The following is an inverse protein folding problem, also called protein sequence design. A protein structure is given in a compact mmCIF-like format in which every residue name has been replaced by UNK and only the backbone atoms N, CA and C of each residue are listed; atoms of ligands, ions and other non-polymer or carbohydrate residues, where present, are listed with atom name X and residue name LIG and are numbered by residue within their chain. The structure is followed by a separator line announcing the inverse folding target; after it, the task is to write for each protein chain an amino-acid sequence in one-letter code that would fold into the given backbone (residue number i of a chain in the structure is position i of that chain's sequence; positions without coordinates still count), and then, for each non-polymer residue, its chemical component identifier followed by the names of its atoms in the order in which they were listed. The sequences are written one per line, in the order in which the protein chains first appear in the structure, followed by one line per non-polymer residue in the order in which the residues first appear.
data_IF_200317306815
#
_entry.id   IF_200317306815
#
_cell.length_a   1.000
_cell.length_b   1.000
_cell.length_c   1.000
_cell.angle_alpha   90.00
_cell.angle_beta   90.00
_cell.angle_gamma   90.00
#
_symmetry.space_group_name_H-M   'P 1'
#
loop_
_entity.id
_entity.type
_entity.pdbx_description
1 polymer ?
#
# COMPACT_ATOMS: atom_id res chain seq x y z
N UNK A 1 18.33 3.72 31.56
CA UNK A 1 16.88 3.25 30.42
C UNK A 1 17.48 1.56 30.69
N UNK A 2 16.62 0.71 29.75
CA UNK A 2 16.80 -0.68 29.99
C UNK A 2 18.13 -1.53 29.07
N UNK A 3 19.15 -1.69 29.54
CA UNK A 3 20.44 -2.79 29.18
C UNK A 3 20.08 -4.11 28.66
N UNK A 4 20.00 -4.89 27.51
CA UNK A 4 19.71 -6.13 27.37
C UNK A 4 21.17 -7.02 27.07
N UNK A 5 21.30 -8.31 27.34
CA UNK A 5 22.67 -9.06 26.90
C UNK A 5 21.28 -9.91 26.14
N UNK A 6 21.86 -10.68 24.79
CA UNK A 6 21.11 -11.85 23.97
C UNK A 6 22.23 -12.67 23.23
N UNK A 7 22.00 -14.01 23.72
CA UNK A 7 22.84 -14.85 22.78
C UNK A 7 22.77 -14.76 21.44
N UNK A 8 23.95 -15.36 20.53
CA UNK A 8 23.54 -15.63 19.44
C UNK A 8 22.38 -16.55 19.37
N UNK A 9 21.75 -16.17 18.16
CA UNK A 9 20.75 -17.69 17.73
C UNK A 9 21.42 -18.70 16.96
N UNK A 10 22.53 -17.97 16.50
CA UNK A 10 23.11 -19.44 15.56
C UNK A 10 24.78 -19.54 15.51
N UNK A 11 25.41 -20.84 15.74
CA UNK A 11 26.81 -21.17 16.02
C UNK A 11 27.18 -20.06 14.38
N UNK A 12 28.62 -19.77 14.65
CA UNK A 12 29.57 -19.06 13.67
C UNK A 12 30.83 -18.08 13.89
N UNK A 13 30.39 -17.48 13.03
CA UNK A 13 31.36 -16.23 12.96
C UNK A 13 30.87 -14.83 13.37
N UNK A 14 30.51 -14.76 14.03
CA UNK A 14 29.79 -13.39 14.99
C UNK A 14 30.82 -11.90 14.21
N UNK A 15 29.67 -11.32 13.31
CA UNK A 15 30.39 -10.17 12.84
C UNK A 15 29.38 -9.33 13.31
N UNK A 16 29.69 -7.98 12.56
CA UNK A 16 29.18 -6.79 12.77
C UNK A 16 28.37 -6.15 11.80
N UNK A 17 26.87 -5.92 11.96
CA UNK A 17 25.69 -5.98 10.81
C UNK A 17 26.47 -4.74 9.47
N UNK A 18 27.42 -3.92 9.88
CA UNK A 18 28.07 -2.57 8.90
C UNK A 18 28.94 -4.04 7.75
N UNK A 19 29.10 -5.25 8.15
CA UNK A 19 29.81 -6.04 7.52
C UNK A 19 29.33 -6.75 6.49
N UNK A 20 27.74 -7.07 6.56
CA UNK A 20 26.52 -7.51 5.80
C UNK A 20 26.27 -7.13 4.89
N UNK A 21 26.43 -7.66 3.51
CA UNK A 21 26.16 -7.17 2.05
C UNK A 21 25.00 -6.91 1.75
N UNK A 22 24.18 -6.18 3.07
CA UNK A 22 23.11 -5.66 2.66
C UNK A 22 22.71 -4.64 3.26
N UNK A 23 22.33 -3.12 2.56
CA UNK A 23 21.95 -2.03 3.04
C UNK A 23 20.93 -1.87 4.15
N UNK A 24 19.98 -2.73 4.34
CA UNK A 24 19.08 -2.22 5.13
C UNK A 24 18.98 -2.68 6.82
N UNK A 25 20.11 -4.07 6.79
CA UNK A 25 21.28 -4.12 8.46
C UNK A 25 22.39 -3.55 8.23
N UNK A 26 23.15 -3.43 7.41
CA UNK A 26 23.86 -2.70 7.52
C UNK A 26 24.14 -1.42 7.77
N UNK A 27 22.99 -0.80 7.52
CA UNK A 27 22.77 0.34 7.94
C UNK A 27 22.16 0.51 9.42
N UNK A 28 21.99 0.09 10.40
CA UNK A 28 21.10 -0.20 11.20
C UNK A 28 19.67 -0.18 11.16
N UNK A 29 18.99 0.28 9.86
CA UNK A 29 17.98 0.96 9.93
C UNK A 29 16.67 -0.28 10.16
N UNK A 30 16.82 -1.60 10.14
CA UNK A 30 16.66 -2.56 10.41
C UNK A 30 16.43 -2.45 12.29
N UNK A 31 17.27 -2.02 12.85
CA UNK A 31 17.88 -2.11 14.18
C UNK A 31 18.91 -2.59 14.83
N UNK A 32 19.13 -2.64 16.19
CA UNK A 32 20.49 -3.02 16.67
C UNK A 32 21.05 -4.21 16.87
N UNK A 33 21.97 -4.81 16.14
CA UNK A 33 22.21 -6.41 16.27
C UNK A 33 23.60 -6.58 16.05
N UNK A 34 23.62 -7.93 15.53
CA UNK A 34 24.70 -8.46 14.97
C UNK A 34 24.68 -9.40 13.65
N UNK A 35 25.29 -10.20 12.58
CA UNK A 35 25.27 -10.93 11.77
C UNK A 35 26.25 -12.16 12.10
N UNK A 36 25.78 -13.30 11.89
CA UNK A 36 26.85 -14.64 11.85
C UNK A 36 27.25 -15.05 10.34
N UNK A 37 28.34 -15.09 9.87
CA UNK A 37 28.96 -15.43 8.90
C UNK A 37 29.06 -16.94 9.09
N UNK A 38 28.82 -17.87 8.02
CA UNK A 38 29.09 -19.27 8.21
C UNK A 38 28.39 -20.13 9.13
N UNK A 39 27.29 -19.56 9.19
CA UNK A 39 26.44 -20.31 9.84
C UNK A 39 26.26 -22.05 10.27
N UNK A 40 25.99 -22.51 10.98
CA UNK A 40 25.95 -24.32 11.31
C UNK A 40 24.60 -24.61 10.70
N UNK A 41 23.95 -23.97 10.43
CA UNK A 41 22.46 -24.32 10.01
C UNK A 41 20.93 -24.66 10.51
N UNK A 42 21.71 -23.87 12.25
CA UNK A 42 20.70 -24.47 13.03
C UNK A 42 20.31 -22.63 13.60
N UNK A 43 19.47 -22.39 14.05
CA UNK A 43 18.55 -21.58 14.79
C UNK A 43 18.03 -21.75 15.89
N UNK A 44 18.06 -20.69 16.91
CA UNK A 44 17.73 -20.92 18.24
C UNK A 44 17.12 -20.14 18.95
N UNK A 45 16.24 -20.36 20.02
CA UNK A 45 15.43 -18.49 20.37
C UNK A 45 16.84 -18.17 21.09
N UNK A 46 17.08 -16.80 21.07
CA UNK A 46 17.68 -16.56 21.73
C UNK A 46 17.11 -15.77 23.79
N UNK A 47 16.19 -16.13 23.75
CA UNK A 47 15.45 -15.65 24.12
C UNK A 47 13.80 -16.55 24.99
N UNK A 48 13.44 -16.01 25.95
CA UNK A 48 11.69 -16.96 26.46
C UNK A 48 10.80 -16.02 25.95
N UNK A 49 9.62 -15.84 24.87
CA UNK A 49 9.22 -15.44 24.27
C UNK A 49 8.10 -16.03 23.20
N UNK A 50 7.52 -15.25 22.38
CA UNK A 50 6.43 -16.07 21.44
C UNK A 50 6.96 -15.58 20.06
N UNK A 51 6.97 -16.62 19.38
CA UNK A 51 7.23 -15.91 18.15
C UNK A 51 5.89 -15.23 17.22
N UNK A 52 6.04 -14.35 16.90
CA UNK A 52 5.01 -13.11 16.32
C UNK A 52 5.31 -12.91 15.07
N UNK A 53 5.92 -13.72 14.45
CA UNK A 53 5.95 -13.56 12.92
C UNK A 53 6.51 -14.60 12.56
N UNK A 54 6.48 -15.70 11.76
CA UNK A 54 7.54 -16.95 10.81
C UNK A 54 6.27 -16.33 9.40
N UNK A 55 7.75 -16.59 8.69
CA UNK A 55 7.39 -16.18 7.14
C UNK A 55 7.11 -17.74 6.45
N UNK A 56 6.13 -17.34 5.47
CA UNK A 56 5.55 -18.66 5.22
C UNK A 56 7.05 -19.18 3.97
N UNK A 57 8.02 -18.32 3.62
CA UNK A 57 8.49 -18.88 2.80
C UNK A 57 9.96 -19.29 3.59
N UNK A 58 9.91 -19.49 5.21
CA UNK A 58 10.68 -20.00 6.90
C UNK A 58 11.88 -19.01 6.45
N UNK A 59 12.31 -18.47 6.04
CA UNK A 59 13.91 -17.60 5.55
C UNK A 59 13.84 -16.96 6.78
N UNK A 60 12.56 -16.14 7.60
CA UNK A 60 12.93 -14.99 8.68
C UNK A 60 12.21 -15.46 10.20
N UNK A 61 12.50 -14.86 10.92
CA UNK A 61 11.46 -15.10 12.32
C UNK A 61 11.49 -14.23 13.45
N UNK A 62 10.33 -13.76 13.66
CA UNK A 62 9.85 -12.99 14.67
C UNK A 62 9.44 -13.27 16.23
N UNK A 63 10.12 -12.82 16.81
CA UNK A 63 10.11 -13.28 18.33
C UNK A 63 9.79 -12.16 19.73
N UNK A 64 8.71 -12.19 19.69
CA UNK A 64 8.55 -11.00 21.14
C UNK A 64 8.69 -11.87 22.15
N UNK A 65 10.27 -11.22 22.99
CA UNK A 65 10.75 -11.44 24.59
C UNK A 65 10.06 -11.36 25.25
N UNK A 66 10.16 -12.17 26.77
CA UNK A 66 9.43 -11.64 27.82
C UNK A 66 9.84 -10.69 28.82
N UNK A 67 11.39 -9.64 28.28
CA UNK A 67 12.20 -8.82 28.52
C UNK A 67 11.24 -7.51 27.80
N UNK A 68 10.46 -7.35 26.89
CA UNK A 68 10.12 -6.81 25.84
C UNK A 68 10.75 -6.42 24.65
N UNK A 69 11.83 -6.94 24.37
CA UNK A 69 12.50 -7.01 23.03
C UNK A 69 11.64 -7.64 21.92
N UNK A 70 11.84 -7.16 20.97
CA UNK A 70 11.18 -7.47 19.38
C UNK A 70 12.48 -7.71 18.60
N UNK A 71 12.30 -8.94 18.43
CA UNK A 71 13.74 -9.74 17.26
C UNK A 71 13.35 -10.28 16.07
N UNK A 72 14.39 -10.00 15.10
CA UNK A 72 14.44 -10.51 13.88
C UNK A 72 15.72 -11.32 13.43
N UNK A 73 15.51 -12.40 12.78
CA UNK A 73 15.97 -13.44 12.71
C UNK A 73 16.41 -13.65 11.30
N UNK A 74 17.28 -13.17 10.38
CA UNK A 74 16.71 -13.15 9.22
C UNK A 74 17.65 -14.44 8.18
N UNK A 75 17.92 -15.70 7.64
CA UNK A 75 18.48 -16.30 7.37
C UNK A 75 19.07 -16.18 6.29
N UNK A 76 20.36 -15.73 5.74
CA UNK A 76 20.98 -15.42 4.79
C UNK A 76 20.41 -14.14 4.37
N UNK A 77 20.61 -13.82 2.75
CA UNK A 77 20.18 -12.70 2.36
C UNK A 77 19.81 -13.09 0.75
N UNK A 78 18.14 -12.01 0.61
CA UNK A 78 17.40 -12.88 -0.33
C UNK A 78 17.26 -14.08 -0.50
N UNK A 79 17.06 -14.78 0.13
CA UNK A 79 16.58 -16.18 0.49
C UNK A 79 15.20 -16.60 0.32
N UNK A 80 14.07 -14.92 0.73
CA UNK A 80 12.89 -15.16 0.66
C UNK A 80 12.60 -15.82 -0.94
N UNK A 81 13.73 -15.64 -1.89
CA UNK A 81 13.51 -16.22 -3.19
C UNK A 81 13.31 -17.62 -3.33
N UNK A 82 13.93 -18.19 -2.31
CA UNK A 82 13.91 -19.44 -2.64
C UNK A 82 12.78 -20.67 -2.66
N UNK A 83 11.38 -19.41 -1.86
CA UNK A 83 10.03 -20.12 -1.74
C UNK A 83 9.95 -21.16 -0.62
N UNK A 84 10.63 -20.86 0.23
CA UNK A 84 10.77 -22.00 1.72
C UNK A 84 11.79 -23.31 1.00
N UNK A 85 12.09 -23.46 0.12
CA UNK A 85 13.27 -24.82 -0.38
C UNK A 85 14.40 -24.61 0.74
N UNK A 86 15.10 -25.29 1.19
CA UNK A 86 16.16 -25.86 2.02
C UNK A 86 15.94 -25.40 3.73
N UNK A 87 14.86 -24.97 3.92
CA UNK A 87 14.17 -24.56 5.31
C UNK A 87 13.65 -25.71 5.91
N UNK A 88 13.55 -25.84 6.94
CA UNK A 88 12.62 -27.32 8.06
C UNK A 88 12.46 -26.43 9.46
N UNK A 89 11.54 -25.41 9.35
CA UNK A 89 10.75 -25.09 10.49
C UNK A 89 10.68 -26.42 11.40
N UNK A 90 10.91 -25.79 13.05
CA UNK A 90 10.46 -26.68 14.05
C UNK A 90 9.55 -26.11 15.25
N UNK A 91 8.77 -25.04 15.08
CA UNK A 91 7.77 -24.03 15.21
C UNK A 91 7.15 -23.36 14.58
N UNK A 92 6.11 -23.16 15.10
CA UNK A 92 4.95 -22.27 14.37
C UNK A 92 4.89 -21.28 14.79
N UNK A 93 3.91 -20.19 13.81
CA UNK A 93 3.91 -18.89 14.48
C UNK A 93 2.77 -18.52 15.36
N UNK A 94 2.90 -17.99 16.61
CA UNK A 94 2.10 -18.16 18.13
C UNK A 94 2.22 -18.96 19.07
N UNK A 95 3.64 -19.81 18.46
CA UNK A 95 4.12 -20.82 19.96
C UNK A 95 4.73 -19.90 20.40
N UNK A 96 4.94 -20.26 22.05
CA UNK A 96 5.88 -19.92 23.21
C UNK A 96 6.98 -20.74 22.92
N UNK A 97 8.50 -20.09 23.09
CA UNK A 97 9.43 -20.59 22.60
C UNK A 97 10.54 -20.54 24.63
N UNK A 98 11.56 -20.97 24.52
CA UNK A 98 12.19 -21.07 25.05
C UNK A 98 13.93 -20.73 25.07
N UNK A 99 14.49 -19.88 25.85
CA UNK A 99 15.82 -19.89 25.45
C UNK A 99 16.76 -21.14 25.28
N UNK A 100 17.39 -21.20 23.79
CA UNK A 100 18.16 -22.16 23.08
C UNK A 100 17.48 -22.85 22.72
N UNK A 101 15.84 -22.92 22.62
CA UNK A 101 14.95 -23.66 21.60
C UNK A 101 15.36 -23.58 20.11
N UNK A 102 15.14 -24.63 19.43
CA UNK A 102 15.84 -25.01 18.51
C UNK A 102 14.35 -24.80 17.63
N UNK A 103 14.05 -23.25 16.77
CA UNK A 103 13.38 -22.88 15.97
C UNK A 103 13.64 -23.26 14.59
N UNK A 104 14.43 -23.21 13.64
CA UNK A 104 14.48 -23.76 12.51
C UNK A 104 16.24 -24.13 11.96
N UNK A 105 15.85 -25.42 11.23
CA UNK A 105 17.24 -25.88 10.42
C UNK A 105 16.81 -25.29 9.05
N UNK A 106 17.97 -25.05 8.49
CA UNK A 106 18.43 -24.91 7.02
C UNK A 106 19.79 -25.83 6.33
N UNK A 107 19.72 -25.84 4.96
CA UNK A 107 20.65 -26.40 4.27
C UNK A 107 21.86 -25.18 3.85
N UNK A 108 22.51 -24.93 4.75
CA UNK A 108 23.50 -23.60 3.95
C UNK A 108 23.84 -24.13 3.10
N UNK A 109 24.50 -25.37 2.45
CA UNK A 109 25.45 -25.53 1.57
C UNK A 109 24.54 -25.59 0.06
N UNK A 110 23.42 -25.96 0.12
CA UNK A 110 22.19 -25.75 -1.13
C UNK A 110 21.73 -24.53 -1.22
N UNK A 111 21.74 -23.46 0.02
CA UNK A 111 21.51 -22.19 -0.15
C UNK A 111 22.73 -21.62 -0.80
N UNK A 112 23.74 -22.12 -0.54
CA UNK A 112 24.97 -21.49 -1.47
C UNK A 112 25.02 -21.75 -2.43
N UNK A 113 24.58 -23.07 -3.35
CA UNK A 113 24.94 -23.85 -4.67
C UNK A 113 23.48 -23.12 -5.30
N UNK A 114 22.34 -22.16 -4.73
CA UNK A 114 21.43 -22.16 -5.37
C UNK A 114 21.91 -20.59 -5.65
N UNK A 115 22.94 -19.80 -5.21
CA UNK A 115 23.54 -18.49 -5.76
C UNK A 115 23.73 -17.38 -4.25
N UNK A 116 22.79 -17.67 -3.07
CA UNK A 116 22.30 -16.42 -1.89
C UNK A 116 23.44 -17.05 -1.21
N UNK A 117 23.58 -15.63 -0.35
CA UNK A 117 24.58 -15.57 0.80
C UNK A 117 23.99 -16.12 2.32
N UNK A 118 24.48 -16.91 2.73
CA UNK A 118 23.81 -17.38 4.24
C UNK A 118 24.11 -16.84 5.44
N UNK A 119 25.13 -15.32 5.23
CA UNK A 119 25.44 -14.91 6.17
C UNK A 119 23.90 -14.53 6.98
N UNK A 120 23.86 -14.32 8.25
CA UNK A 120 22.19 -14.37 9.05
C UNK A 120 22.38 -13.29 9.76
N UNK A 121 21.44 -12.37 9.40
CA UNK A 121 20.97 -10.74 10.63
C UNK A 121 20.55 -11.32 11.29
N UNK A 122 20.57 -10.57 13.17
CA UNK A 122 19.78 -10.71 14.28
C UNK A 122 19.82 -9.31 14.63
N UNK A 123 18.49 -8.74 14.73
CA UNK A 123 18.86 -7.88 15.47
C UNK A 123 17.15 -7.19 16.30
N UNK A 124 17.24 -6.54 16.94
CA UNK A 124 16.62 -5.89 18.18
C UNK A 124 16.05 -5.03 17.00
N UNK A 125 14.52 -5.23 16.86
CA UNK A 125 14.13 -4.27 16.04
C UNK A 125 13.43 -2.87 16.58
N UNK A 126 13.13 -3.37 17.97
CA UNK A 126 12.78 -2.30 18.72
C UNK A 126 13.91 -1.51 19.64
N UNK A 127 15.14 -1.27 18.83
CA UNK A 127 16.50 -1.08 19.68
C UNK A 127 16.50 0.21 20.26
N UNK A 128 15.82 0.81 19.85
CA UNK A 128 15.49 2.94 20.34
C UNK A 128 14.94 2.51 21.92
N UNK A 129 14.16 1.27 21.86
CA UNK A 129 14.24 1.60 23.66
C UNK A 129 15.22 1.15 24.68
N UNK A 130 15.99 0.65 24.16
CA UNK A 130 17.22 -0.16 24.94
C UNK A 130 18.79 0.97 24.50
N UNK A 131 19.11 1.49 25.67
CA UNK A 131 20.52 2.39 26.45
C UNK A 131 21.41 1.61 25.25
N UNK A 132 21.43 0.10 25.64
CA UNK A 132 22.42 -0.77 25.26
C UNK A 132 22.37 -2.44 25.03
N UNK A 133 22.26 -2.26 23.64
CA UNK A 133 22.64 -4.25 23.11
C UNK A 133 23.72 -4.72 23.04
N UNK A 134 23.87 -5.82 23.79
CA UNK A 134 25.05 -6.79 23.87
C UNK A 134 25.00 -7.80 23.28
N UNK A 135 24.94 -7.78 21.92
CA UNK A 135 25.25 -9.51 21.45
C UNK A 135 26.47 -10.31 21.41
N UNK A 136 26.41 -11.80 22.07
CA UNK A 136 27.63 -12.63 22.71
C UNK A 136 27.78 -13.88 21.53
N UNK A 137 28.62 -14.57 21.36
CA UNK A 137 29.00 -15.55 20.56
C UNK A 137 30.11 -15.72 21.13
N UNK A 138 30.11 -16.78 22.50
CA UNK A 138 31.38 -17.52 23.03
C UNK A 138 31.67 -16.15 23.45
N UNK A 139 32.92 -16.13 23.52
CA UNK A 139 33.82 -15.08 24.10
C UNK A 139 33.68 -13.78 23.20
N UNK A 140 32.99 -13.46 21.80
CA UNK A 140 33.44 -12.46 21.22
C UNK A 140 31.91 -11.33 21.32
N UNK A 141 31.88 -10.10 21.96
CA UNK A 141 30.60 -9.55 21.77
C UNK A 141 30.53 -8.70 20.66
N UNK A 142 29.34 -8.28 20.19
CA UNK A 142 29.33 -6.60 19.50
C UNK A 142 28.48 -6.21 20.41
N UNK A 143 28.61 -4.93 21.08
CA UNK A 143 27.98 -3.61 21.61
C UNK A 143 27.48 -2.93 20.81
N UNK A 144 25.92 -2.70 20.76
CA UNK A 144 25.72 -1.06 20.20
C UNK A 144 24.74 -0.55 21.03
N UNK A 145 25.14 0.50 21.69
CA UNK A 145 24.69 1.81 22.68
C UNK A 145 23.99 2.79 21.33
N UNK A 146 22.48 3.15 21.77
CA UNK A 146 22.41 4.20 21.82
C UNK A 146 23.21 5.81 21.52
N UNK A 147 24.22 5.63 22.40
CA UNK A 147 24.88 6.75 22.39
C UNK A 147 25.81 7.03 20.83
N UNK A 148 25.84 5.77 20.26
CA UNK A 148 26.64 5.68 18.89
C UNK A 148 26.07 6.70 17.84
N UNK A 149 24.56 7.08 17.85
CA UNK A 149 23.98 7.35 17.16
C UNK A 149 23.50 8.98 17.07
N UNK A 150 24.61 9.59 18.11
CA UNK A 150 24.41 11.32 18.44
C UNK A 150 25.50 11.89 18.24
N UNK A 151 26.67 11.63 17.58
CA UNK A 151 27.90 12.16 16.93
C UNK A 151 28.23 12.43 15.88
N UNK A 152 26.71 13.20 15.20
CA UNK A 152 26.89 14.44 14.12
C UNK A 152 25.32 14.35 12.96
N UNK A 153 25.41 15.54 14.68
CA UNK A 153 24.44 16.17 13.95
C UNK A 153 24.69 17.58 13.09
N UNK A 154 24.89 17.52 11.97
CA UNK A 154 25.25 18.14 10.80
C UNK A 154 24.08 19.56 11.29
N UNK A 155 25.05 20.75 11.78
CA UNK A 155 24.26 21.76 12.36
C UNK A 155 25.69 22.46 10.52
N UNK A 156 24.61 22.70 10.08
CA UNK A 156 24.70 23.78 8.74
C UNK A 156 23.29 23.62 7.90
N UNK A 157 22.03 24.10 8.36
CA UNK A 157 21.37 24.73 7.11
C UNK A 157 21.02 26.12 8.33
N UNK A 158 21.35 26.96 8.37
CA UNK A 158 20.97 28.57 8.86
C UNK A 158 20.20 28.88 7.57
N UNK A 159 20.03 28.26 6.63
CA UNK A 159 19.12 28.75 5.26
C UNK A 159 17.63 28.38 5.60
N UNK A 160 17.19 28.00 6.68
CA UNK A 160 15.72 27.56 7.06
C UNK A 160 15.04 27.49 8.00
N UNK A 161 16.51 27.92 9.08
CA UNK A 161 16.21 28.63 10.78
C UNK A 161 14.47 28.69 11.04
N UNK A 162 14.47 29.85 10.36
CA UNK A 162 13.13 30.85 10.81
C UNK A 162 11.83 30.43 10.35
N UNK A 163 11.68 29.24 9.19
CA UNK A 163 10.67 29.07 8.91
C UNK A 163 9.80 27.53 10.04
N UNK A 164 8.44 27.71 9.97
CA UNK A 164 7.54 26.65 10.84
C UNK A 164 8.50 25.16 10.68
N UNK A 165 8.43 24.58 11.64
CA UNK A 165 9.36 23.16 11.69
C UNK A 165 8.67 22.28 10.43
N UNK A 166 7.73 22.32 10.01
CA UNK A 166 6.77 21.58 8.94
C UNK A 166 7.53 22.19 7.51
N UNK A 167 7.86 23.22 7.44
CA UNK A 167 8.54 24.20 6.08
C UNK A 167 9.46 23.64 5.92
N UNK A 168 10.28 23.85 7.08
CA UNK A 168 11.72 23.70 6.99
C UNK A 168 11.98 21.95 6.67
N UNK A 169 11.54 21.49 7.75
CA UNK A 169 11.70 19.59 7.12
C UNK A 169 11.21 19.30 5.88
N UNK A 170 10.22 19.66 4.88
CA UNK A 170 10.22 19.71 3.49
C UNK A 170 10.90 19.83 2.51
N UNK A 171 11.65 21.73 2.52
CA UNK A 171 12.74 21.92 2.30
C UNK A 171 14.38 21.13 2.73
N UNK A 172 14.66 20.72 3.98
CA UNK A 172 15.37 20.23 4.30
C UNK A 172 15.88 18.37 3.43
N UNK A 173 14.30 17.80 3.44
CA UNK A 173 14.23 16.62 3.02
C UNK A 173 14.19 16.96 0.73
N UNK A 174 13.74 17.63 0.20
CA UNK A 174 13.84 17.83 -1.12
C UNK A 174 15.42 17.99 -1.43
N UNK A 175 16.24 19.16 -0.47
CA UNK A 175 17.46 19.12 -0.40
C UNK A 175 18.65 18.36 -1.06
N UNK A 176 17.92 17.08 0.60
CA UNK A 176 19.32 15.81 0.50
C UNK A 176 18.59 14.74 0.00
N UNK A 177 17.25 14.96 -0.94
CA UNK A 177 16.78 13.97 -1.68
C UNK A 177 17.37 14.07 -3.05
N UNK A 178 18.58 15.31 -2.90
CA UNK A 178 18.67 15.56 -4.36
C UNK A 178 17.94 16.98 -5.33
N UNK A 179 16.92 17.23 -5.04
CA UNK A 179 16.68 18.23 -5.43
C UNK A 179 14.88 17.85 -6.03
N UNK A 180 14.05 18.78 -6.08
CA UNK A 180 12.75 18.05 -6.70
C UNK A 180 13.25 17.63 -8.18
N UNK A 181 13.98 17.69 -8.73
CA UNK A 181 13.87 16.54 -10.51
C UNK A 181 14.53 15.39 -10.24
N UNK A 182 15.29 15.02 -8.81
CA UNK A 182 15.56 13.46 -8.26
C UNK A 182 14.15 12.59 -8.07
N UNK A 183 12.68 13.51 -7.42
CA UNK A 183 11.84 12.59 -6.99
C UNK A 183 10.49 12.91 -8.01
N UNK A 184 10.19 11.47 -8.27
CA UNK A 184 9.69 11.16 -9.73
C UNK A 184 8.07 11.00 -8.71
N UNK A 185 7.30 10.81 -7.86
CA UNK A 185 6.56 10.77 -7.00
C UNK A 185 6.69 10.89 -5.17
N UNK A 186 5.47 11.62 -5.17
CA UNK A 186 5.67 11.65 -3.47
C UNK A 186 3.89 10.83 -2.90
N UNK A 187 3.69 10.29 -1.90
CA UNK A 187 2.73 9.77 -1.31
C UNK A 187 2.94 9.57 0.49
N UNK A 188 2.10 9.80 1.13
CA UNK A 188 1.82 9.68 2.85
C UNK A 188 1.03 8.50 3.16
N UNK A 189 1.61 7.88 4.25
CA UNK A 189 0.62 7.24 5.02
C UNK A 189 0.48 7.74 6.41
N UNK A 190 0.04 7.08 7.72
CA UNK A 190 -0.58 7.82 8.70
C UNK A 190 0.86 8.22 9.51
N UNK A 191 2.15 7.62 9.39
CA UNK A 191 3.35 7.88 10.00
C UNK A 191 4.66 8.54 9.22
N UNK A 192 4.37 7.84 7.49
CA UNK A 192 5.60 7.87 7.08
C UNK A 192 5.30 8.68 5.35
N UNK A 193 6.33 9.76 5.31
CA UNK A 193 6.40 9.82 3.74
C UNK A 193 7.07 9.00 3.15
N UNK A 194 6.21 8.90 1.94
CA UNK A 194 7.07 7.74 0.86
C UNK A 194 7.19 8.44 -0.89
N UNK A 195 8.58 8.48 -0.60
CA UNK A 195 8.91 9.38 -2.11
C UNK A 195 9.23 8.06 -3.33
N UNK A 196 9.32 8.15 -4.54
CA UNK A 196 9.80 7.31 -5.75
C UNK A 196 10.89 8.45 -6.20
N UNK A 197 12.17 7.84 -6.39
CA UNK A 197 13.18 8.41 -6.66
C UNK A 197 14.17 7.93 -8.21
N UNK A 198 14.23 8.96 -8.89
CA UNK A 198 14.82 8.67 -10.00
C UNK A 198 16.50 8.12 -10.10
N UNK A 199 16.72 8.69 -9.41
CA UNK A 199 18.39 8.19 -8.80
C UNK A 199 18.74 8.51 -7.08
N UNK A 200 19.25 6.75 -6.51
CA UNK A 200 19.27 7.03 -5.39
C UNK A 200 20.94 7.37 -5.19
N UNK A 201 21.52 7.94 -5.77
CA UNK A 201 22.71 7.86 -5.31
C UNK A 201 22.81 9.87 -4.98
N UNK A 202 22.14 10.32 -5.18
CA UNK A 202 21.86 11.59 -5.24
C UNK A 202 21.16 11.99 -3.62
N UNK A 203 20.83 10.75 -3.12
CA UNK A 203 20.00 10.77 -1.49
C UNK A 203 21.08 10.41 -0.92
N UNK A 204 21.01 12.29 0.03
CA UNK A 204 22.00 11.72 1.09
C UNK A 204 21.28 11.25 2.47
N UNK A 205 21.29 9.95 3.01
CA UNK A 205 20.55 9.48 3.87
C UNK A 205 20.59 9.68 4.99
N UNK A 206 21.94 9.71 5.27
CA UNK A 206 22.54 10.48 6.61
C UNK A 206 22.18 11.70 6.94
N UNK A 207 22.55 12.86 6.37
CA UNK A 207 21.44 14.11 6.22
C UNK A 207 20.32 14.22 7.01
N UNK A 208 19.39 12.63 5.49
CA UNK A 208 17.22 13.29 5.95
C UNK A 208 17.72 12.59 7.17
N UNK A 209 18.33 11.61 8.34
CA UNK A 209 18.07 10.75 8.94
C UNK A 209 18.22 11.93 10.13
N UNK A 210 19.49 12.82 10.10
CA UNK A 210 19.92 14.01 11.35
C UNK A 210 18.54 15.07 11.23
N UNK A 211 17.50 14.93 10.04
CA UNK A 211 17.07 16.44 10.46
C UNK A 211 15.75 16.48 11.67
N UNK A 212 15.64 17.39 12.55
CA UNK A 212 15.22 17.59 13.57
C UNK A 212 13.16 17.23 13.05
N UNK A 213 12.87 16.04 13.65
CA UNK A 213 11.32 15.82 12.91
C UNK A 213 11.60 14.16 12.27
N UNK A 214 12.48 13.67 11.66
CA UNK A 214 13.05 12.76 11.11
C UNK A 214 13.42 11.57 12.21
N UNK A 215 12.63 10.44 12.73
CA UNK A 215 12.63 9.67 13.30
C UNK A 215 13.70 8.33 12.52
N UNK A 216 13.48 8.33 11.35
CA UNK A 216 14.15 7.22 10.51
C UNK A 216 13.97 7.13 9.43
N UNK A 217 14.59 6.48 8.48
CA UNK A 217 14.69 6.61 6.89
C UNK A 217 15.05 4.68 6.88
N UNK A 218 14.09 4.55 5.27
CA UNK A 218 14.53 3.03 4.67
C UNK A 218 14.08 3.18 3.43
N UNK A 219 14.66 2.33 2.21
CA UNK A 219 13.96 1.85 1.71
C UNK A 219 12.97 0.82 1.36
N UNK A 220 12.25 0.26 0.57
CA UNK A 220 10.93 -0.51 0.70
C UNK A 220 10.01 -0.39 -0.52
N UNK A 221 10.00 -1.49 -1.04
CA UNK A 221 9.33 -1.58 -2.42
C UNK A 221 9.26 -0.44 -3.53
N UNK A 222 10.67 -0.53 -3.82
CA UNK A 222 11.17 0.86 -4.56
C UNK A 222 10.69 2.07 -4.09
N UNK A 223 10.65 2.64 -3.15
CA UNK A 223 10.49 3.72 -2.63
C UNK A 223 10.86 3.99 -1.38
N UNK A 224 11.72 5.28 -1.12
CA UNK A 224 12.41 5.49 -0.28
C UNK A 224 11.43 6.30 1.14
N UNK A 225 11.18 6.10 2.06
CA UNK A 225 10.12 5.82 2.97
C UNK A 225 10.69 6.51 3.89
N UNK A 226 10.49 8.15 4.96
CA UNK A 226 10.84 8.75 5.63
C UNK A 226 9.84 8.72 6.88
N UNK A 227 10.08 8.54 8.08
CA UNK A 227 9.42 8.27 9.09
C UNK A 227 9.57 9.70 9.86
N UNK A 228 7.74 10.42 10.19
CA UNK A 228 7.77 11.40 10.50
C UNK A 228 6.93 11.33 12.01
N UNK A 229 6.14 10.50 11.88
CA UNK A 229 5.02 10.15 13.08
C UNK A 229 3.84 10.55 12.44
N UNK A 230 2.92 10.30 13.66
CA UNK A 230 1.47 11.18 13.01
C UNK A 230 1.17 12.11 12.80
N UNK A 231 0.60 12.60 11.99
CA UNK A 231 0.31 13.71 12.31
C UNK A 231 1.06 14.84 11.58
N UNK A 232 2.29 15.05 11.89
CA UNK A 232 3.68 15.60 11.52
C UNK A 232 3.80 15.50 9.95
N UNK A 233 3.34 14.37 9.58
CA UNK A 233 3.39 13.34 8.08
C UNK A 233 2.55 14.70 6.94
N UNK A 234 1.39 14.47 7.57
CA UNK A 234 0.29 14.95 6.77
C UNK A 234 1.13 16.67 6.20
N UNK A 235 1.55 17.52 7.24
CA UNK A 235 2.16 18.56 7.00
C UNK A 235 3.06 19.01 6.72
N UNK A 236 4.18 18.19 6.63
CA UNK A 236 5.22 18.07 5.69
C UNK A 236 4.98 17.51 4.41
N UNK A 237 3.99 16.44 4.37
CA UNK A 237 4.00 15.91 2.91
C UNK A 237 3.02 17.36 2.31
N UNK A 238 2.34 18.16 2.83
CA UNK A 238 1.34 19.03 2.27
C UNK A 238 2.50 20.14 1.64
N UNK A 239 3.66 20.51 2.56
CA UNK A 239 4.10 21.64 2.08
C UNK A 239 5.54 20.83 0.92
N UNK A 240 5.86 19.50 1.10
CA UNK A 240 6.83 19.22 0.32
C UNK A 240 6.28 19.17 -1.00
N UNK A 241 5.07 19.11 -1.28
CA UNK A 241 4.61 19.25 -2.23
C UNK A 241 3.38 20.53 -3.18
N UNK A 242 4.00 21.24 -2.45
CA UNK A 242 3.74 22.56 -2.25
C UNK A 242 3.91 23.65 -4.13
N UNK A 243 3.56 23.79 -4.89
CA UNK A 243 3.90 23.85 -6.40
C UNK A 243 4.92 22.63 -7.16
N UNK A 244 5.11 21.66 -7.05
CA UNK A 244 5.26 20.43 -7.22
C UNK A 244 3.66 19.56 -7.87
N UNK A 245 3.91 19.16 -9.15
CA UNK A 245 3.39 18.26 -9.84
C UNK A 245 3.32 16.94 -9.66
N UNK A 246 3.44 16.38 -8.72
CA UNK A 246 3.49 15.01 -7.98
C UNK A 246 1.82 14.67 -7.69
N UNK A 247 1.72 14.38 -9.00
CA UNK A 247 -0.01 13.57 -9.20
C UNK A 247 0.54 11.99 -9.40
N UNK A 248 0.40 11.27 -8.15
CA UNK A 248 0.33 10.06 -7.98
C UNK A 248 0.47 9.10 -9.61
N UNK A 249 1.62 9.46 -10.14
CA UNK A 249 2.25 8.64 -10.93
C UNK A 249 2.81 7.28 -11.18
N UNK A 250 1.71 6.43 -11.12
CA UNK A 250 2.28 5.27 -11.19
C UNK A 250 2.10 5.18 -12.75
N UNK A 251 3.31 4.16 -13.16
CA UNK A 251 3.88 3.94 -14.93
C UNK A 251 2.65 4.20 -15.91
N UNK A 252 1.56 4.94 -15.73
CA UNK A 252 0.03 5.01 -16.38
C UNK A 252 0.67 6.31 -16.96
N UNK A 253 1.39 7.33 -16.63
CA UNK A 253 1.34 8.55 -17.59
C UNK A 253 1.76 8.73 -18.51
N UNK A 254 3.35 8.25 -18.41
CA UNK A 254 4.06 8.00 -19.73
C UNK A 254 3.75 7.22 -20.58
N UNK A 255 3.24 6.04 -20.38
CA UNK A 255 2.40 4.81 -21.43
C UNK A 255 1.72 5.78 -21.86
N UNK A 256 0.61 6.35 -21.27
CA UNK A 256 -0.46 7.11 -21.98
C UNK A 256 -0.42 8.43 -22.55
N UNK A 257 0.60 8.93 -22.64
CA UNK A 257 1.63 9.83 -23.01
C UNK A 257 1.72 9.88 -24.52
N UNK A 258 2.51 8.62 -24.91
CA UNK A 258 2.66 8.18 -26.09
C UNK A 258 1.51 7.39 -26.50
N UNK A 259 0.60 7.25 -25.99
CA UNK A 259 -0.64 6.50 -27.00
C UNK A 259 -1.42 7.55 -27.86
N UNK A 260 -2.16 6.92 -28.91
CA UNK A 260 -3.06 7.69 -29.77
C UNK A 260 -4.33 7.77 -28.93
N UNK A 261 -5.10 8.84 -29.24
CA UNK A 261 -6.72 8.98 -28.82
C UNK A 261 -7.54 8.00 -28.56
N UNK A 262 -7.46 7.00 -29.69
CA UNK A 262 -8.38 5.83 -29.50
C UNK A 262 -7.68 4.84 -28.42
N UNK A 263 -6.52 4.58 -28.33
CA UNK A 263 -5.83 3.83 -27.20
C UNK A 263 -6.22 4.14 -25.63
N UNK A 264 -6.00 5.90 -25.81
CA UNK A 264 -6.33 6.98 -24.62
C UNK A 264 -8.05 6.31 -24.21
N UNK A 265 -8.64 6.31 -25.11
CA UNK A 265 -10.18 6.06 -24.70
C UNK A 265 -10.80 4.59 -24.22
N UNK A 266 -10.34 3.70 -25.26
CA UNK A 266 -10.20 2.05 -24.54
C UNK A 266 -9.49 1.78 -23.44
N UNK A 267 -8.08 2.46 -22.98
CA UNK A 267 -7.23 2.39 -21.65
C UNK A 267 -8.37 2.98 -20.61
N UNK A 268 -9.17 4.08 -21.35
CA UNK A 268 -10.14 4.53 -19.98
C UNK A 268 -11.17 3.71 -19.77
N UNK A 269 -12.25 3.40 -20.61
CA UNK A 269 -13.01 1.92 -20.34
C UNK A 269 -12.51 0.91 -19.68
N UNK A 270 -10.94 0.36 -20.44
CA UNK A 270 -10.72 -0.64 -19.11
C UNK A 270 -10.32 -0.43 -17.68
N UNK A 271 -9.70 0.73 -17.74
CA UNK A 271 -9.49 1.31 -16.42
C UNK A 271 -10.94 1.76 -15.36
N UNK A 272 -11.47 2.05 -16.04
CA UNK A 272 -12.92 2.21 -14.89
C UNK A 272 -13.57 0.59 -14.81
N UNK A 273 -13.66 -0.49 -15.98
CA UNK A 273 -14.37 -1.95 -15.71
C UNK A 273 -13.36 -2.33 -15.04
N UNK A 274 -11.90 -2.85 -14.90
CA UNK A 274 -10.95 -3.23 -14.05
C UNK A 274 -11.79 -3.59 -12.94
N UNK A 275 -11.81 -2.64 -12.09
CA UNK A 275 -12.63 -3.04 -10.62
C UNK A 275 -14.32 -3.60 -10.16
N UNK A 276 -14.85 -3.63 -11.62
CA UNK A 276 -16.44 -4.03 -11.87
C UNK A 276 -16.04 -5.26 -12.07
N UNK A 277 -15.21 -5.77 -13.01
CA UNK A 277 -15.22 -7.34 -13.70
C UNK A 277 -15.60 -8.41 -12.99
N UNK A 278 -14.72 -8.22 -11.87
CA UNK A 278 -14.96 -9.93 -10.74
C UNK A 278 -16.46 -9.74 -10.51
N UNK A 279 -17.01 -8.95 -10.41
CA UNK A 279 -18.70 -9.19 -9.92
C UNK A 279 -19.60 -9.38 -10.74
N UNK A 280 -19.31 -8.67 -12.15
CA UNK A 280 -19.93 -9.23 -13.32
C UNK A 280 -19.74 -10.44 -14.20
N UNK A 281 -18.15 -10.76 -14.28
CA UNK A 281 -18.34 -12.35 -13.99
C UNK A 281 -18.73 -13.17 -13.17
N UNK A 282 -18.87 -12.94 -11.81
CA UNK A 282 -19.61 -13.69 -11.14
C UNK A 282 -20.77 -14.13 -11.13
N UNK A 283 -21.30 -13.11 -11.43
CA UNK A 283 -23.32 -12.69 -11.66
C UNK A 283 -23.66 -13.17 -13.21
N UNK A 284 -22.94 -12.85 -14.05
CA UNK A 284 -23.13 -13.25 -15.30
C UNK A 284 -22.68 -14.61 -15.44
N UNK A 285 -21.93 -15.11 -14.98
CA UNK A 285 -21.60 -16.59 -15.09
C UNK A 285 -22.64 -17.57 -14.58
N UNK A 286 -23.33 -17.01 -13.36
CA UNK A 286 -24.79 -17.80 -12.74
C UNK A 286 -26.12 -17.42 -13.67
N UNK A 287 -26.09 -15.77 -14.02
CA UNK A 287 -27.00 -15.71 -15.07
C UNK A 287 -27.21 -16.43 -16.58
N UNK A 288 -25.82 -17.18 -16.36
CA UNK A 288 -25.91 -18.06 -17.77
C UNK A 288 -26.22 -19.09 -17.55
N UNK A 289 -25.58 -19.90 -16.10
CA UNK A 289 -26.02 -21.29 -15.62
C UNK A 289 -27.20 -21.57 -15.10
N UNK A 290 -28.16 -20.33 -14.47
CA UNK A 290 -29.76 -20.63 -14.46
C UNK A 290 -30.47 -20.22 -15.80
N UNK A 291 -30.08 -19.74 -16.94
CA UNK A 291 -30.62 -20.04 -18.37
C UNK A 291 -30.23 -21.50 -19.19
N UNK A 292 -29.11 -21.94 -18.99
CA UNK A 292 -29.06 -23.09 -19.40
C UNK A 292 -29.79 -24.04 -18.71
N UNK A 293 -30.01 -23.99 -17.35
CA UNK A 293 -30.58 -24.94 -16.72
C UNK A 293 -32.21 -25.14 -16.90
N UNK A 294 -32.99 -23.48 -17.39
CA UNK A 294 -34.07 -23.45 -17.69
C UNK A 294 -34.41 -24.14 -19.17
N UNK A 295 -33.11 -24.15 -20.02
CA UNK A 295 -33.42 -24.66 -21.34
C UNK A 295 -33.14 -26.21 -20.98
N UNK A 296 -32.40 -26.53 -20.36
CA UNK A 296 -32.19 -28.11 -20.50
C UNK A 296 -33.77 -28.33 -19.81
N UNK A 297 -35.00 -27.74 -18.78
CA UNK A 297 -36.08 -28.60 -18.94
C UNK A 297 -36.42 -27.95 -17.02
N UNK A 298 -35.29 -27.75 -16.61
CA UNK A 298 -34.84 -27.93 -14.88
C UNK A 298 -36.12 -26.48 -14.38
N UNK A 299 -37.04 -27.14 -13.88
CA UNK A 299 -37.54 -26.14 -13.45
C UNK A 299 -37.19 -25.75 -12.12
N UNK A 300 -37.43 -24.15 -11.60
CA UNK A 300 -37.53 -23.56 -10.28
C UNK A 300 -38.54 -23.38 -10.13
N UNK A 301 -38.64 -23.60 -8.48
CA UNK A 301 -39.89 -22.56 -7.97
C UNK A 301 -40.10 -21.25 -8.21
N UNK A 302 -40.90 -20.56 -8.10
CA UNK A 302 -41.01 -19.12 -8.24
C UNK A 302 -40.12 -18.46 -7.54
N UNK A 303 -40.45 -18.49 -5.98
CA UNK A 303 -38.84 -18.30 -4.93
C UNK A 303 -38.03 -18.71 -5.99
N UNK A 304 -37.33 -19.56 -6.01
CA UNK A 304 -35.97 -19.57 -6.35
C UNK A 304 -35.56 -19.13 -7.38
N UNK A 305 -35.94 -19.14 -8.82
CA UNK A 305 -36.52 -17.99 -9.46
C UNK A 305 -35.94 -16.81 -9.74
N UNK A 306 -36.87 -16.12 -8.74
CA UNK A 306 -36.60 -14.74 -8.23
C UNK A 306 -35.50 -14.63 -7.38
N UNK A 307 -35.31 -15.19 -6.33
CA UNK A 307 -33.82 -14.84 -5.31
C UNK A 307 -32.86 -15.08 -6.58
N UNK A 308 -32.82 -16.18 -7.15
CA UNK A 308 -31.52 -16.09 -8.41
C UNK A 308 -31.60 -15.47 -9.34
N UNK A 309 -32.86 -14.26 -9.67
CA UNK A 309 -32.67 -13.24 -10.26
C UNK A 309 -32.09 -12.04 -9.67
N UNK A 310 -32.36 -11.70 -8.21
CA UNK A 310 -32.16 -10.86 -7.46
C UNK A 310 -30.50 -10.91 -7.57
N UNK A 311 -30.19 -12.29 -6.95
CA UNK A 311 -28.75 -12.47 -7.52
C UNK A 311 -27.78 -11.98 -7.98
N UNK A 312 -28.50 -12.45 -9.35
CA UNK A 312 -27.83 -12.42 -10.91
C UNK A 312 -27.93 -11.56 -11.90
N UNK A 313 -29.45 -10.94 -11.60
CA UNK A 313 -29.52 -9.50 -12.29
C UNK A 313 -29.01 -8.33 -11.74
N UNK A 314 -28.78 -7.69 -10.27
CA UNK A 314 -28.72 -6.74 -9.55
C UNK A 314 -27.46 -6.44 -10.66
N UNK A 315 -26.42 -6.63 -10.32
CA UNK A 315 -25.18 -6.15 -10.99
C UNK A 315 -25.33 -5.25 -12.42
N UNK A 316 -26.09 -6.16 -13.10
CA UNK A 316 -25.94 -5.59 -14.69
C UNK A 316 -27.36 -4.19 -14.68
N UNK A 317 -28.19 -4.53 -13.50
CA UNK A 317 -29.32 -3.59 -13.18
C UNK A 317 -28.75 -1.91 -12.31
N UNK A 318 -28.06 -2.70 -11.55
CA UNK A 318 -26.96 -0.83 -11.26
C UNK A 318 -25.51 -1.03 -11.45
N UNK A 319 -25.32 -1.33 -12.82
CA UNK A 319 -23.95 -1.26 -13.55
C UNK A 319 -23.59 0.64 -13.76
N UNK A 320 -25.34 0.93 -14.63
CA UNK A 320 -24.42 2.65 -13.79
C UNK A 320 -24.06 2.92 -12.49
N UNK A 321 -24.53 2.58 -11.72
CA UNK A 321 -24.09 2.66 -10.48
C UNK A 321 -22.44 2.31 -9.90
N UNK A 322 -22.02 1.33 -10.70
CA UNK A 322 -20.67 0.79 -10.04
C UNK A 322 -19.67 1.32 -11.43
N UNK A 323 -19.82 2.02 -12.41
CA UNK A 323 -19.91 2.69 -13.34
C UNK A 323 -19.38 4.14 -13.20
N UNK A 324 -20.17 4.56 -12.47
CA UNK A 324 -20.12 6.23 -11.88
C UNK A 324 -19.04 5.85 -10.56
N UNK A 325 -18.95 5.16 -9.82
CA UNK A 325 -18.63 5.46 -8.71
C UNK A 325 -17.07 5.09 -9.16
N UNK A 326 -16.55 3.61 -10.15
CA UNK A 326 -15.20 3.59 -10.76
C UNK A 326 -14.74 4.59 -11.23
N UNK A 327 -15.55 5.37 -12.24
CA UNK A 327 -15.20 6.64 -12.78
C UNK A 327 -14.91 8.10 -12.12
N UNK A 328 -15.32 7.95 -10.91
CA UNK A 328 -15.24 9.13 -9.91
C UNK A 328 -13.88 8.88 -9.35
N UNK A 329 -13.39 7.69 -9.36
CA UNK A 329 -12.29 6.75 -8.38
C UNK A 329 -11.37 7.29 -9.33
N UNK A 330 -11.62 7.00 -10.42
CA UNK A 330 -10.30 6.82 -11.65
C UNK A 330 -10.08 8.34 -12.08
N UNK A 331 -10.94 9.38 -11.69
CA UNK A 331 -10.87 10.87 -12.49
C UNK A 331 -10.73 11.85 -11.45
N UNK A 332 -10.40 10.90 -9.57
CA UNK A 332 -10.23 12.18 -8.74
C UNK A 332 -11.18 12.65 -7.81
N UNK A 333 -12.45 12.36 -8.14
CA UNK A 333 -13.58 12.62 -7.18
C UNK A 333 -14.32 11.85 -6.16
N UNK A 334 -15.05 11.98 -5.71
CA UNK A 334 -15.22 11.16 -4.41
C UNK A 334 -16.43 9.63 -4.74
N UNK A 335 -15.98 8.93 -4.77
CA UNK A 335 -16.28 7.65 -5.29
C UNK A 335 -18.11 7.62 -5.24
N UNK A 336 -18.41 7.84 -3.68
CA UNK A 336 -19.50 8.07 -2.79
C UNK A 336 -20.62 8.25 -3.44
N UNK A 337 -20.44 10.00 -3.63
CA UNK A 337 -21.28 10.71 -4.67
C UNK A 337 -21.18 10.49 -6.19
N UNK A 338 -20.42 9.69 -6.63
CA UNK A 338 -20.59 8.85 -8.15
C UNK A 338 -21.40 7.29 -8.10
N UNK A 339 -21.09 6.64 -7.01
CA UNK A 339 -22.29 5.45 -6.69
C UNK A 339 -23.99 6.47 -6.60
N UNK A 340 -24.06 6.87 -6.01
CA UNK A 340 -25.46 7.87 -5.89
C UNK A 340 -25.87 8.65 -7.38
N UNK A 341 -25.14 8.93 -7.79
CA UNK A 341 -25.26 9.36 -9.13
C UNK A 341 -25.87 8.33 -10.37
N UNK A 342 -24.91 7.33 -10.14
CA UNK A 342 -25.20 5.92 -11.34
C UNK A 342 -26.34 5.50 -10.69
N UNK A 343 -27.07 5.42 -9.03
CA UNK A 343 -28.03 4.90 -9.07
C UNK A 343 -29.54 6.16 -8.97
N UNK A 344 -28.75 7.49 -9.04
CA UNK A 344 -30.07 8.12 -9.63
C UNK A 344 -30.55 7.87 -11.01
N UNK A 345 -29.53 7.24 -11.52
CA UNK A 345 -29.55 6.82 -13.34
C UNK A 345 -30.33 5.65 -13.54
N UNK A 346 -30.92 4.83 -12.50
CA UNK A 346 -31.78 3.75 -12.47
C UNK A 346 -32.73 3.82 -11.34
N UNK A 347 -33.17 4.70 -10.96
CA UNK A 347 -34.02 4.68 -9.74
C UNK A 347 -35.40 4.41 -9.79
N UNK A 348 -35.86 3.82 -9.00
CA UNK A 348 -37.19 3.32 -9.44
C UNK A 348 -38.33 4.15 -9.91
N UNK A 349 -38.25 5.16 -9.65
CA UNK A 349 -38.78 6.38 -9.97
C UNK A 349 -38.72 6.42 -11.57
N UNK A 350 -37.58 6.14 -12.65
CA UNK A 350 -37.80 6.24 -13.35
C UNK A 350 -38.18 5.03 -14.24
N UNK A 351 -39.31 5.01 -15.61
CA UNK A 351 -39.45 4.15 -16.47
C UNK A 351 -37.93 2.79 -16.49
N UNK A 352 -38.66 1.45 -16.13
CA UNK A 352 -37.20 0.38 -16.16
C UNK A 352 -36.80 0.31 -18.19
N UNK A 353 -35.59 0.57 -18.29
CA UNK A 353 -35.18 0.40 -19.59
C UNK A 353 -35.57 -1.02 -20.16
N UNK A 354 -35.70 -2.02 -19.60
CA UNK A 354 -36.10 -3.03 -20.80
C UNK A 354 -37.32 -3.33 -20.62
N UNK A 355 -38.49 -2.49 -19.61
CA UNK A 355 -39.78 -2.76 -19.84
C UNK A 355 -40.22 -1.56 -20.83
N UNK A 356 -39.84 -0.58 -21.06
CA UNK A 356 -39.92 0.39 -22.13
C UNK A 356 -39.58 -0.39 -23.64
N UNK A 357 -38.16 -1.15 -23.42
CA UNK A 357 -38.13 -1.89 -24.64
C UNK A 357 -38.98 -2.95 -25.43
N UNK A 358 -39.53 -3.42 -23.97
CA UNK A 358 -41.04 -4.66 -24.11
C UNK A 358 -42.38 -3.71 -24.39
N UNK A 359 -42.21 -2.57 -24.63
CA UNK A 359 -43.10 -1.44 -24.90
C UNK A 359 -44.63 -2.66 -23.36
N UNK A 360 -44.04 -2.65 -22.26
CA UNK A 360 -45.05 -2.55 -21.10
C UNK A 360 -45.39 -1.15 -20.62
N UNK A 361 -43.98 -0.65 -20.24
CA UNK A 361 -44.27 0.64 -19.85
C UNK A 361 -43.77 2.24 -20.74
N UNK A 362 -44.27 2.95 -20.89
CA UNK A 362 -44.25 4.19 -22.12
C UNK A 362 -43.07 5.03 -21.36
N UNK A 363 -42.20 5.52 -22.09
CA UNK A 363 -41.16 6.80 -21.35
C UNK A 363 -42.23 7.77 -20.82
N UNK A 364 -41.55 8.71 -20.03
CA UNK A 364 -42.15 9.80 -19.12
C UNK A 364 -42.02 11.03 -20.18
N UNK A 365 -42.69 11.34 -21.24
CA UNK A 365 -42.12 12.50 -22.01
C UNK A 365 -42.13 14.33 -21.40
N UNK A 366 -40.70 14.17 -21.87
CA UNK A 366 -40.01 15.91 -21.16
C UNK A 366 -39.81 16.49 -22.84
N UNK A 367 -40.48 17.87 -22.80
CA UNK A 367 -39.81 18.72 -23.76
C UNK A 367 -38.65 19.39 -23.55
N UNK A 368 -37.75 19.19 -24.41
CA UNK A 368 -36.81 20.18 -24.67
C UNK A 368 -36.58 20.50 -25.74
N UNK A 369 -35.96 22.30 -25.87
CA UNK A 369 -35.80 23.00 -26.92
C UNK A 369 -36.87 22.20 -28.16
N UNK A 370 -38.18 22.13 -28.21
CA UNK A 370 -39.23 21.85 -28.91
C UNK A 370 -39.11 20.47 -29.17
N UNK A 371 -38.42 19.33 -28.80
CA UNK A 371 -38.09 17.88 -29.02
C UNK A 371 -38.91 17.32 -27.59
N UNK A 372 -39.72 16.12 -28.19
CA UNK A 372 -40.19 15.43 -26.66
C UNK A 372 -39.16 14.61 -26.88
N UNK A 373 -38.44 14.20 -25.59
CA UNK A 373 -37.17 13.12 -25.27
C UNK A 373 -38.32 12.20 -24.12
N UNK A 374 -38.09 10.66 -24.28
CA UNK A 374 -38.66 10.10 -23.38
C UNK A 374 -37.60 9.89 -22.51
N UNK A 375 -38.09 10.27 -21.21
CA UNK A 375 -37.10 9.71 -19.81
C UNK A 375 -37.23 8.15 -19.77
N UNK A 376 -35.98 7.76 -19.51
CA UNK A 376 -36.11 5.79 -19.32
C UNK A 376 -34.95 6.13 -18.32
N UNK A 377 -34.98 5.28 -17.80
CA UNK A 377 -33.74 4.76 -16.74
C UNK A 377 -32.87 3.73 -17.90
N UNK A 378 -31.70 4.08 -17.20
CA UNK A 378 -30.60 4.03 -17.61
C UNK A 378 -29.96 2.53 -17.35
N UNK A 379 -30.86 1.59 -16.61
CA UNK A 379 -30.38 -0.03 -16.51
C UNK A 379 -29.82 -0.60 -17.18
N UNK A 380 -28.43 -1.32 -17.06
CA UNK A 380 -27.33 -1.50 -17.77
C UNK A 380 -26.19 -0.91 -18.69
N UNK A 381 -26.49 0.20 -18.93
CA UNK A 381 -25.92 1.91 -19.84
C UNK A 381 -24.57 1.86 -19.11
N UNK A 382 -23.94 1.77 -20.02
CA UNK A 382 -22.19 1.72 -19.63
C UNK A 382 -22.32 3.77 -19.59
N UNK A 383 -22.35 3.81 -21.28
CA UNK A 383 -21.67 5.42 -21.91
C UNK A 383 -22.50 6.76 -21.21
N UNK A 384 -23.76 6.81 -20.93
CA UNK A 384 -24.32 7.76 -19.85
C UNK A 384 -23.23 7.73 -18.92
N UNK A 385 -23.56 6.37 -18.20
CA UNK A 385 -22.80 6.09 -16.30
C UNK A 385 -21.47 7.10 -16.94
N UNK A 386 -20.54 6.63 -17.43
CA UNK A 386 -19.31 7.41 -17.75
C UNK A 386 -18.97 8.59 -17.98
N UNK A 387 -19.80 9.07 -19.06
CA UNK A 387 -20.13 10.86 -19.39
C UNK A 387 -20.14 11.36 -18.06
N UNK A 388 -21.53 10.73 -17.39
CA UNK A 388 -21.73 11.62 -16.00
C UNK A 388 -20.74 11.32 -15.25
N UNK A 389 -20.27 10.40 -14.79
CA UNK A 389 -18.95 10.38 -13.78
C UNK A 389 -17.42 11.19 -14.30
N UNK A 390 -17.14 11.50 -15.61
CA UNK A 390 -16.26 12.06 -15.67
C UNK A 390 -16.79 13.53 -15.76
N UNK A 391 -18.18 13.95 -16.07
CA UNK A 391 -18.71 15.12 -15.81
C UNK A 391 -18.31 15.33 -14.37
N UNK A 392 -19.35 14.80 -13.07
CA UNK A 392 -19.43 15.15 -11.91
C UNK A 392 -18.25 15.19 -11.24
N UNK A 393 -16.89 14.47 -11.74
CA UNK A 393 -15.30 14.07 -11.13
C UNK A 393 -14.75 15.94 -11.41
N UNK A 394 -15.15 16.40 -12.85
CA UNK A 394 -14.20 17.34 -13.18
C UNK A 394 -14.86 18.56 -12.35
N UNK A 395 -16.63 18.41 -12.02
CA UNK A 395 -17.03 19.60 -11.17
C UNK A 395 -17.10 19.57 -9.70
N UNK A 396 -16.70 18.54 -9.47
CA UNK A 396 -16.20 18.22 -7.78
C UNK A 396 -15.09 18.97 -8.05
N UNK A 397 -14.12 18.65 -9.24
CA UNK A 397 -12.72 19.11 -8.61
C UNK A 397 -12.90 20.76 -8.74
N UNK A 398 -13.15 20.92 -9.51
CA UNK A 398 -13.73 22.57 -10.06
C UNK A 398 -14.41 23.48 -8.79
N UNK A 399 -15.24 22.66 -7.96
CA UNK A 399 -16.23 23.59 -6.84
C UNK A 399 -15.01 23.62 -5.55
N UNK A 400 -14.00 22.52 -5.38
CA UNK A 400 -13.28 22.13 -4.72
C UNK A 400 -12.21 23.86 -4.83
N UNK A 401 -11.74 24.10 -5.74
CA UNK A 401 -10.97 24.91 -6.01
C UNK A 401 -11.43 26.57 -5.74
N UNK A 402 -13.26 26.47 -5.80
CA UNK A 402 -13.91 28.06 -5.91
C UNK A 402 -14.64 28.37 -4.54
N UNK A 403 -14.74 26.86 -4.04
CA UNK A 403 -15.84 27.02 -2.43
C UNK A 403 -14.68 27.60 -1.54
N UNK A 404 -15.16 28.22 -0.45
CA UNK A 404 -14.56 27.94 1.04
C UNK A 404 -15.27 27.09 2.03
N UNK A 405 -13.44 26.34 2.17
CA UNK A 405 -13.56 25.85 2.85
C UNK A 405 -14.68 25.20 4.08
N UNK A 406 -15.23 26.30 4.22
CA UNK A 406 -16.62 26.38 6.24
C UNK A 406 -17.77 25.95 4.85
N UNK A 407 -17.65 25.94 4.15
CA UNK A 407 -19.05 25.51 3.18
C UNK A 407 -18.79 24.52 2.22
N UNK A 408 -17.53 24.21 1.35
CA UNK A 408 -16.92 23.30 1.15
C UNK A 408 -17.95 21.66 1.46
N UNK A 409 -17.98 21.23 2.30
CA UNK A 409 -18.74 19.75 2.76
C UNK A 409 -19.98 19.69 2.44
N UNK A 410 -20.72 21.21 2.22
CA UNK A 410 -22.18 20.93 1.91
C UNK A 410 -22.46 21.31 0.69
N UNK A 411 -21.55 22.33 0.45
CA UNK A 411 -21.94 22.98 -1.04
C UNK A 411 -20.84 21.88 -2.73
N UNK A 412 -20.14 21.24 -2.03
CA UNK A 412 -19.28 20.58 -3.34
C UNK A 412 -20.40 19.52 -3.42
N UNK A 413 -20.68 18.46 -2.76
CA UNK A 413 -21.87 17.78 -2.89
C UNK A 413 -22.78 18.01 -3.12
N UNK A 414 -23.53 18.97 -2.93
CA UNK A 414 -24.77 19.14 -3.03
C UNK A 414 -24.71 19.77 -4.86
N UNK A 415 -23.74 20.83 -5.22
CA UNK A 415 -23.99 21.35 -6.73
C UNK A 415 -23.31 20.14 -7.67
N UNK A 416 -23.05 18.80 -6.92
CA UNK A 416 -21.93 18.24 -7.75
C UNK A 416 -23.34 16.68 -7.83
N UNK A 417 -24.72 17.03 -7.30
CA UNK A 417 -24.82 15.95 -7.37
C UNK A 417 -26.27 16.53 -7.87
N UNK A 418 -26.82 17.94 -7.88
CA UNK A 418 -27.39 18.40 -8.48
C UNK A 418 -27.63 18.79 -9.69
#
# INVERSE_FOLDING_TARGET
MKEIRLDSPLNGELVELSQVNDPAFASGAMGFGAAVKNPDGKVYSPVDGEVTVFFETKHAIGIHGENGEDLLIHVGLDTVKLNGEHFTAHVEQGATVKKGQLLLEFDGEAIKAAGYDITTPFVVTNSTEFEKITIALGDKEIVSAAAEAKAETVTADDEYADLPKEVRVAKLIEKYVGGMDNVRNAEHCATRLRLIINDKSKIDEKAIENIDGVKGQFFAAAQYQIILGTGFVDKVFDEFVKGTNFSGVSNKEEAYAQMTPLQKISRTLGDVFVPIIPVLVATGLFMGLRGAAQSLGVQFSDNVLLLSQILTDTAFIFLPALVCWSTMKRFGGTPVIGLVLGLMLVGPQLPNAWAVAGGDVKPIPMEIFGMTIGIVGYQGSVLPALVLGIFAAKLQKALKTVVPDIIDLIVTPFVTLF
#
